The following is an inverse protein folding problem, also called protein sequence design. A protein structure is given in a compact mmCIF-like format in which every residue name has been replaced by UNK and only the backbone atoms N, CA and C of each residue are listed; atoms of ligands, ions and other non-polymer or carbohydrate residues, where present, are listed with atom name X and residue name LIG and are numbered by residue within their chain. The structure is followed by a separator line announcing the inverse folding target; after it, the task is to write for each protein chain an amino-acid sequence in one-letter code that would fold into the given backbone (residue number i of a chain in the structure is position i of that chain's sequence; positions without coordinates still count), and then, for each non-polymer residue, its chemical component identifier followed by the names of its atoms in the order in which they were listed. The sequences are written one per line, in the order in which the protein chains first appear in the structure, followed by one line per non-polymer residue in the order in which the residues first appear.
data_IF_727769936835
#
_entry.id   IF_727769936835
#
_cell.length_a   1.000
_cell.length_b   1.000
_cell.length_c   1.000
_cell.angle_alpha   90.00
_cell.angle_beta   90.00
_cell.angle_gamma   90.00
#
_symmetry.space_group_name_H-M   'P 1'
#
loop_
_entity.id
_entity.type
_entity.pdbx_description
1 polymer ?
#
# COMPACT_ATOMS: atom_id res chain seq x y z
N UNK A 1 -5.89 -7.25 12.22
CA UNK A 1 -5.03 -5.95 10.79
C UNK A 1 -4.47 -6.86 9.83
N UNK A 2 -4.70 -6.37 8.24
CA UNK A 2 -3.62 -7.37 7.63
C UNK A 2 -3.28 -5.73 6.62
N UNK A 3 -2.56 -6.30 5.44
CA UNK A 3 -1.98 -5.21 5.38
C UNK A 3 -1.94 -5.53 3.53
N UNK A 4 -2.53 -4.69 2.66
CA UNK A 4 -2.43 -4.77 0.97
C UNK A 4 -1.30 -3.94 0.36
N UNK A 5 -0.14 -4.36 0.24
CA UNK A 5 0.90 -3.20 -1.17
C UNK A 5 0.37 -3.60 -2.28
N UNK A 6 -0.55 -2.11 -2.44
CA UNK A 6 -0.88 -2.02 -4.06
C UNK A 6 0.70 -1.99 -4.95
N UNK A 7 1.97 -0.84 -4.82
CA UNK A 7 2.88 -1.08 -5.07
C UNK A 7 4.08 -2.17 -4.54
N UNK A 8 3.20 -3.27 -5.24
CA UNK A 8 4.18 -4.70 -4.69
C UNK A 8 5.48 -4.80 -4.97
N UNK A 9 6.00 -3.67 -6.11
CA UNK A 9 7.18 -3.61 -6.53
C UNK A 9 8.19 -3.06 -5.32
N UNK A 10 7.86 -3.06 -4.02
CA UNK A 10 8.19 -2.55 -3.11
C UNK A 10 8.33 -4.14 -2.03
N UNK A 11 8.79 -4.87 -2.77
CA UNK A 11 8.73 -6.18 -1.85
C UNK A 11 9.61 -6.34 -0.89
N UNK A 12 10.72 -5.62 -1.06
CA UNK A 12 11.77 -5.18 0.06
C UNK A 12 10.97 -4.68 1.61
N UNK A 13 10.45 -3.73 1.79
CA UNK A 13 9.65 -3.32 2.55
C UNK A 13 8.97 -4.07 3.60
N UNK A 14 8.29 -4.85 2.54
CA UNK A 14 7.60 -6.20 2.97
C UNK A 14 7.93 -6.67 4.01
N UNK A 15 9.07 -7.57 3.38
CA UNK A 15 10.23 -8.28 3.61
C UNK A 15 10.69 -8.25 4.93
N UNK A 16 11.27 -6.69 4.76
CA UNK A 16 12.32 -6.26 6.11
C UNK A 16 10.84 -6.09 7.14
N UNK A 17 9.57 -5.77 6.90
CA UNK A 17 8.83 -5.61 7.92
C UNK A 17 8.35 -7.36 8.99
N UNK A 18 8.61 -8.10 8.03
CA UNK A 18 8.13 -9.29 8.41
C UNK A 18 9.23 -10.16 9.25
N UNK A 19 10.76 -10.11 8.77
CA UNK A 19 12.28 -10.28 9.46
C UNK A 19 11.88 -9.65 10.50
N UNK A 20 11.76 -8.27 10.85
CA UNK A 20 11.99 -7.33 12.18
C UNK A 20 10.97 -7.92 13.31
N UNK A 21 9.63 -8.22 12.58
CA UNK A 21 8.48 -8.74 13.54
C UNK A 21 8.57 -9.61 14.08
N UNK A 22 9.24 -10.82 13.28
CA UNK A 22 9.84 -12.27 13.24
C UNK A 22 9.25 -13.52 12.85
N UNK A 23 8.00 -12.96 12.16
CA UNK A 23 7.60 -14.04 11.15
C UNK A 23 8.05 -14.33 10.07
N UNK A 24 9.36 -13.72 9.49
CA UNK A 24 10.26 -14.38 8.70
C UNK A 24 10.90 -15.35 9.13
N UNK A 25 11.32 -15.12 10.45
CA UNK A 25 11.94 -16.16 11.01
C UNK A 25 11.55 -17.38 11.73
N UNK A 26 9.85 -17.23 11.86
CA UNK A 26 9.33 -18.50 12.24
C UNK A 26 8.97 -19.60 10.96
N UNK A 27 8.74 -18.75 9.80
CA UNK A 27 8.62 -19.21 9.04
C UNK A 27 9.81 -19.99 7.84
N UNK A 28 10.77 -19.29 7.96
CA UNK A 28 12.41 -19.18 7.53
C UNK A 28 13.11 -19.28 8.58
N UNK A 29 13.30 -20.77 9.18
CA UNK A 29 14.13 -20.65 10.46
C UNK A 29 15.99 -20.69 10.07
N UNK A 30 15.97 -20.83 8.89
CA UNK A 30 17.53 -20.69 8.03
C UNK A 30 17.80 -19.46 7.87
N UNK A 31 17.20 -18.39 8.32
CA UNK A 31 17.04 -16.73 8.14
C UNK A 31 16.68 -16.36 9.61
N UNK A 32 17.66 -16.80 10.76
CA UNK A 32 18.00 -16.01 11.59
C UNK A 32 17.92 -14.31 12.10
N UNK A 33 17.47 -13.99 13.12
CA UNK A 33 17.31 -12.77 13.58
C UNK A 33 18.94 -12.14 14.10
N UNK A 34 20.09 -12.42 13.03
CA UNK A 34 21.18 -12.44 13.50
C UNK A 34 22.03 -11.81 12.39
N UNK A 35 23.12 -11.44 12.40
CA UNK A 35 24.47 -11.32 11.09
C UNK A 35 23.85 -12.16 10.22
N UNK A 36 24.42 -13.06 10.99
CA UNK A 36 24.40 -14.43 9.58
C UNK A 36 22.98 -14.39 8.62
N UNK A 37 21.81 -14.46 9.80
CA UNK A 37 20.78 -14.84 9.03
C UNK A 37 20.06 -13.59 8.34
N UNK A 38 21.12 -12.25 8.44
CA UNK A 38 20.67 -11.02 7.98
C UNK A 38 21.27 -10.88 6.40
N UNK A 39 22.76 -11.59 6.46
CA UNK A 39 23.57 -11.87 5.22
C UNK A 39 22.98 -12.51 4.53
N UNK A 40 22.17 -13.65 4.97
CA UNK A 40 21.59 -14.94 3.95
C UNK A 40 20.44 -14.09 3.54
N UNK A 41 19.59 -13.36 3.98
CA UNK A 41 18.37 -12.12 3.63
C UNK A 41 18.67 -11.25 2.48
N UNK A 42 19.82 -10.75 2.69
CA UNK A 42 20.27 -9.47 1.90
C UNK A 42 21.03 -10.58 0.45
N UNK A 43 21.43 -11.19 0.24
CA UNK A 43 21.62 -12.33 -0.17
C UNK A 43 20.92 -13.08 -1.59
N UNK A 44 19.48 -13.19 -0.67
CA UNK A 44 18.44 -14.05 -1.58
C UNK A 44 17.86 -13.24 -2.41
N UNK A 45 17.66 -12.20 -2.02
CA UNK A 45 16.64 -10.94 -2.62
C UNK A 45 16.96 -11.03 -4.00
N UNK A 46 15.85 -11.22 -4.96
CA UNK A 46 15.83 -11.14 -6.17
C UNK A 46 17.23 -11.62 -6.77
N UNK A 47 17.68 -13.21 -6.42
CA UNK A 47 18.89 -13.52 -6.63
C UNK A 47 18.05 -15.03 -7.11
N UNK A 48 19.10 -15.28 -8.18
CA UNK A 48 18.72 -16.98 -9.05
C UNK A 48 18.39 -18.00 -8.05
N UNK A 49 17.37 -18.49 -7.50
CA UNK A 49 17.22 -19.51 -6.47
C UNK A 49 17.16 -18.79 -4.81
N UNK A 50 17.02 -17.51 -5.10
CA UNK A 50 16.40 -16.63 -3.87
C UNK A 50 14.65 -16.46 -3.85
N UNK A 51 14.78 -15.26 -3.37
CA UNK A 51 12.99 -15.06 -3.48
C UNK A 51 12.44 -13.90 -4.25
N UNK A 52 11.49 -13.58 -5.04
CA UNK A 52 10.94 -12.64 -5.27
C UNK A 52 11.33 -11.27 -5.06
N UNK A 53 11.05 -10.13 -6.26
CA UNK A 53 11.13 -9.02 -6.22
C UNK A 53 10.11 -8.49 -5.49
N UNK A 54 8.68 -8.73 -5.87
CA UNK A 54 7.59 -8.26 -4.85
C UNK A 54 7.06 -8.43 -3.83
N UNK A 55 6.14 -8.21 -3.33
CA UNK A 55 4.95 -8.91 -2.53
C UNK A 55 4.54 -10.37 -2.65
N UNK A 56 5.19 -10.87 -3.17
CA UNK A 56 5.04 -12.33 -3.78
C UNK A 56 4.66 -13.46 -2.53
N UNK A 57 3.90 -14.43 -3.17
CA UNK A 57 2.82 -15.33 -2.32
C UNK A 57 4.07 -16.09 -1.15
N UNK A 58 4.83 -15.43 -1.21
CA UNK A 58 6.56 -16.61 -0.51
C UNK A 58 6.57 -15.49 0.63
N UNK A 59 6.40 -14.38 0.60
CA UNK A 59 6.26 -13.45 1.65
C UNK A 59 5.11 -13.74 2.67
N UNK A 60 5.33 -13.75 3.73
CA UNK A 60 4.77 -14.23 5.09
C UNK A 60 3.53 -12.99 5.02
N UNK A 61 2.22 -12.63 5.21
CA UNK A 61 1.44 -12.03 5.57
C UNK A 61 0.94 -11.70 4.16
N UNK A 62 1.63 -11.85 2.64
CA UNK A 62 1.01 -11.47 1.30
C UNK A 62 -0.23 -12.16 1.25
N UNK A 63 -1.47 -11.82 0.78
CA UNK A 63 -2.26 -11.52 -0.04
C UNK A 63 -2.67 -11.14 -1.18
N UNK A 64 -1.80 -10.24 -2.15
CA UNK A 64 -1.58 -9.18 -2.75
C UNK A 64 -0.03 -8.94 -3.17
N UNK A 65 0.17 -9.87 -4.24
CA UNK A 65 1.86 -9.36 -4.82
C UNK A 65 2.16 -7.89 -5.56
N UNK A 66 1.18 -7.19 -5.85
CA UNK A 66 1.03 -6.43 -6.43
C UNK A 66 1.84 -5.70 -7.93
N UNK A 67 2.24 -6.72 -8.93
CA UNK A 67 2.97 -7.18 -9.99
C UNK A 67 2.10 -6.23 -11.38
N UNK A 68 1.05 -6.99 -11.17
CA UNK A 68 -0.25 -6.27 -11.80
C UNK A 68 -0.97 -5.40 -11.17
N UNK A 69 -0.34 -3.70 -11.39
CA UNK A 69 -1.15 -2.81 -10.43
C UNK A 69 -2.66 -2.70 -10.59
N UNK A 70 -3.33 -2.38 -10.02
CA UNK A 70 -5.06 -2.02 -9.84
C UNK A 70 -5.90 -2.77 -9.11
N UNK A 71 -5.38 -4.10 -8.59
CA UNK A 71 -6.08 -4.73 -7.93
C UNK A 71 -6.30 -4.37 -6.48
N UNK A 72 -5.55 -3.76 -5.65
CA UNK A 72 -5.11 -3.70 -4.33
C UNK A 72 -6.54 -3.46 -3.23
N UNK A 73 -7.66 -2.12 -3.85
CA UNK A 73 -8.65 -2.11 -3.53
C UNK A 73 -9.53 -2.84 -3.27
N UNK A 74 -10.03 -3.75 -4.29
CA UNK A 74 -11.04 -5.01 -4.99
C UNK A 74 -10.43 -5.89 -3.98
N UNK A 75 -9.14 -6.25 -4.00
CA UNK A 75 -8.55 -6.98 -2.89
C UNK A 75 -8.72 -6.70 -1.47
N UNK A 76 -8.75 -5.86 -0.81
CA UNK A 76 -8.59 -5.26 0.31
C UNK A 76 -10.47 -4.95 0.40
N UNK A 77 -11.56 -4.93 -0.07
CA UNK A 77 -12.72 -5.26 0.08
C UNK A 77 -13.00 -5.97 0.21
N UNK A 78 -12.84 -7.04 -0.46
CA UNK A 78 -12.66 -8.94 -0.57
C UNK A 78 -12.65 -9.41 0.79
N UNK A 79 -11.56 -8.46 1.44
CA UNK A 79 -10.83 -9.58 2.35
C UNK A 79 -11.52 -8.98 3.79
N UNK A 80 -12.33 -7.92 3.67
CA UNK A 80 -12.89 -7.47 4.92
C UNK A 80 -14.67 -8.03 4.60
N UNK A 81 -15.06 -8.56 3.68
CA UNK A 81 -16.65 -8.93 3.61
C UNK A 81 -16.86 -9.61 5.02
N UNK A 82 -17.72 -10.23 5.49
CA UNK A 82 -18.30 -10.87 6.46
C UNK A 82 -17.17 -11.06 7.57
N UNK A 83 -16.41 -9.99 7.72
CA UNK A 83 -15.23 -10.27 8.81
C UNK A 83 -15.09 -8.57 9.41
N UNK A 84 -16.08 -8.79 10.39
CA UNK A 84 -16.66 -7.24 11.33
C UNK A 84 -15.14 -7.00 11.95
N UNK A 85 -14.47 -7.91 12.21
CA UNK A 85 -13.26 -7.34 13.59
C UNK A 85 -12.11 -7.09 12.26
N UNK A 86 -12.05 -7.73 10.74
CA UNK A 86 -11.05 -7.40 10.19
C UNK A 86 -10.86 -5.76 10.16
N UNK A 87 -9.60 -5.47 10.24
CA UNK A 87 -9.05 -3.75 9.47
C UNK A 87 -7.71 -4.13 8.36
N UNK A 88 -7.99 -3.60 7.10
CA UNK A 88 -7.41 -3.92 6.45
C UNK A 88 -7.15 -2.19 6.00
N UNK A 89 -5.66 -2.39 5.88
CA UNK A 89 -4.87 -1.04 5.40
C UNK A 89 -4.35 -1.68 4.32
N UNK A 90 -4.90 -0.92 3.09
CA UNK A 90 -4.23 -0.82 1.73
C UNK A 90 -3.44 0.25 0.91
N UNK A 91 -2.05 0.07 0.97
CA UNK A 91 -1.53 1.26 0.57
C UNK A 91 -1.81 1.14 -1.11
N UNK A 92 -2.01 1.86 -1.92
CA UNK A 92 -2.53 2.42 -2.99
C UNK A 92 -1.16 3.27 -3.69
N UNK A 93 -0.48 2.97 -4.73
CA UNK A 93 0.02 3.80 -5.53
C UNK A 93 -0.22 4.72 -6.22
N UNK A 94 0.18 5.92 -5.96
CA UNK A 94 -0.44 7.04 -6.84
C UNK A 94 -0.45 6.91 -8.49
N UNK A 95 0.39 6.45 -8.88
CA UNK A 95 0.61 5.36 -10.42
C UNK A 95 -0.13 4.65 -10.21
N UNK A 96 -0.58 3.56 -9.96
CA UNK A 96 -1.80 2.63 -9.63
C UNK A 96 -2.85 2.91 -10.08
N UNK A 97 -3.18 4.55 -9.07
CA UNK A 97 -4.38 4.76 -9.02
C UNK A 97 -5.46 5.46 -10.48
N UNK A 98 -4.16 5.25 -11.31
CA UNK A 98 -4.90 5.87 -13.21
C UNK A 98 -5.27 4.53 -13.71
N UNK A 99 -4.80 3.15 -12.98
CA UNK A 99 -5.70 1.83 -13.89
C UNK A 99 -6.90 2.76 -13.28
N UNK A 100 -7.78 1.66 -14.50
CA UNK A 100 -9.56 1.43 -14.50
C UNK A 100 -9.72 0.75 -13.28
N UNK A 101 -9.18 -0.34 -12.98
CA UNK A 101 -9.25 -1.48 -12.00
C UNK A 101 -9.47 -0.52 -10.67
N UNK A 102 -8.06 0.04 -10.56
CA UNK A 102 -8.28 1.04 -8.82
C UNK A 102 -9.44 2.43 -9.31
N UNK A 103 -9.63 3.08 -9.95
CA UNK A 103 -10.05 3.75 -10.08
C UNK A 103 -11.65 3.36 -9.84
N UNK A 104 -11.94 2.48 -10.44
CA UNK A 104 -13.65 1.89 -10.21
C UNK A 104 -13.83 1.73 -8.78
N UNK A 105 -12.71 0.55 -8.16
CA UNK A 105 -12.48 -0.16 -6.67
C UNK A 105 -12.87 1.52 -5.68
N UNK A 106 -12.56 2.41 -5.84
CA UNK A 106 -12.71 3.37 -5.20
C UNK A 106 -14.56 3.26 -4.37
N UNK A 107 -15.73 2.56 -5.52
CA UNK A 107 -16.83 2.54 -5.32
C UNK A 107 -17.26 1.42 -4.04
N UNK A 108 -16.23 0.53 -3.98
CA UNK A 108 -16.53 -0.15 -2.75
C UNK A 108 -17.06 -0.16 -2.15
N UNK A 109 -17.26 0.69 -1.14
CA UNK A 109 -17.57 1.58 -0.27
C UNK A 109 -19.19 1.17 -0.05
N UNK A 110 -19.60 1.64 -1.05
CA UNK A 110 -21.55 1.27 -1.51
C UNK A 110 -21.61 -0.27 -1.68
N UNK A 111 -21.00 -1.03 -1.06
CA UNK A 111 -21.23 -2.16 -1.17
C UNK A 111 -21.33 -3.02 0.18
N UNK A 112 -20.10 -2.16 0.94
CA UNK A 112 -19.63 -2.37 2.61
C UNK A 112 -20.83 -2.71 3.27
N UNK A 113 -21.14 -2.98 4.64
CA UNK A 113 -22.14 -2.71 5.59
C UNK A 113 -21.28 -3.38 6.68
N UNK A 114 -21.37 -1.83 7.46
CA UNK A 114 -20.15 -1.72 8.39
C UNK A 114 -21.25 -2.51 9.90
N UNK A 115 -22.05 -3.23 9.45
CA UNK A 115 -22.64 -3.87 10.79
C UNK A 115 -22.22 -4.82 10.82
N UNK A 116 -21.71 -5.71 9.52
CA UNK A 116 -21.36 -7.15 8.75
C UNK A 116 -20.03 -7.38 8.57
N UNK A 117 -19.83 -6.40 7.95
CA UNK A 117 -18.33 -6.23 7.07
C UNK A 117 -17.49 -5.62 8.15
N UNK A 118 -16.13 -5.78 8.00
CA UNK A 118 -14.43 -5.03 8.42
C UNK A 118 -14.51 -3.66 8.11
N UNK A 119 -13.34 -2.91 8.29
CA UNK A 119 -13.13 -1.80 7.16
C UNK A 119 -11.46 -1.98 6.72
N UNK A 120 -11.64 -1.38 5.95
CA UNK A 120 -10.61 -0.71 4.54
C UNK A 120 -10.27 0.69 5.25
N UNK A 121 -9.14 0.74 5.26
CA UNK A 121 -8.58 1.73 5.59
C UNK A 121 -7.41 2.07 4.14
N UNK A 122 -7.87 2.70 3.56
CA UNK A 122 -7.39 3.25 2.30
C UNK A 122 -6.10 4.26 1.90
N UNK A 123 -4.64 4.41 1.70
CA UNK A 123 -3.71 4.85 1.76
C UNK A 123 -3.22 5.12 0.44
N UNK A 124 -3.44 6.60 0.32
CA UNK A 124 -3.28 7.10 -1.52
C UNK A 124 -1.68 7.27 -0.98
N UNK A 125 -0.61 6.34 -1.64
CA UNK A 125 0.77 7.33 -1.62
C UNK A 125 1.19 7.56 -2.46
N UNK A 126 0.84 9.10 -2.47
CA UNK A 126 1.37 10.22 -2.91
C UNK A 126 2.60 10.95 -3.01
N UNK A 127 3.67 9.35 -3.39
CA UNK A 127 5.08 9.96 -3.81
C UNK A 127 5.28 10.94 -4.91
N UNK A 128 4.47 10.97 -5.87
CA UNK A 128 4.54 12.57 -7.04
C UNK A 128 5.05 11.76 -8.61
N UNK A 129 5.33 10.00 -8.22
CA UNK A 129 6.04 10.03 -9.73
C UNK A 129 5.53 8.43 -9.71
N UNK A 130 5.76 8.17 -11.38
CA UNK A 130 5.60 6.40 -11.32
C UNK A 130 6.94 6.24 -12.12
N UNK A 131 7.18 5.24 -13.17
CA UNK A 131 8.27 4.67 -13.18
C UNK A 131 9.26 5.96 -13.95
N UNK A 132 8.61 7.13 -14.88
CA UNK A 132 9.20 7.75 -15.51
C UNK A 132 8.40 9.07 -15.85
N UNK A 133 7.16 8.84 -15.05
CA UNK A 133 6.72 10.21 -15.57
C UNK A 133 5.81 10.89 -13.79
N UNK A 134 5.34 12.12 -13.99
CA UNK A 134 4.19 12.35 -12.45
C UNK A 134 3.14 11.58 -12.72
N UNK A 135 2.58 11.64 -11.30
CA UNK A 135 1.34 11.00 -11.11
C UNK A 135 0.00 12.20 -11.53
N UNK A 136 -1.21 11.67 -12.39
CA UNK A 136 -2.39 12.57 -12.44
C UNK A 136 -2.29 13.61 -10.81
N UNK A 137 -3.00 12.47 -9.92
CA UNK A 137 -3.57 12.91 -8.46
C UNK A 137 -2.12 13.75 -7.90
N UNK A 138 -1.13 13.89 -8.03
CA UNK A 138 0.05 14.36 -7.51
C UNK A 138 0.17 15.42 -8.25
N UNK A 139 -0.58 15.87 -9.17
CA UNK A 139 -0.43 17.39 -9.86
C UNK A 139 -1.30 17.93 -10.24
N UNK A 140 -2.66 17.60 -10.02
CA UNK A 140 -4.04 18.45 -9.83
C UNK A 140 -3.56 19.02 -8.39
N UNK A 141 -4.98 19.81 -8.16
CA UNK A 141 -4.87 21.19 -7.01
C UNK A 141 -5.27 20.13 -5.93
N UNK A 142 -4.98 20.44 -4.62
CA UNK A 142 -5.48 19.40 -3.17
C UNK A 142 -7.10 19.52 -3.57
N UNK A 143 -7.56 20.76 -3.32
CA UNK A 143 -9.15 20.42 -3.57
C UNK A 143 -9.60 19.76 -4.65
N UNK A 144 -9.46 19.65 -5.57
CA UNK A 144 -9.78 18.95 -6.95
C UNK A 144 -9.05 17.47 -6.03
N UNK A 145 -8.56 16.81 -5.70
CA UNK A 145 -8.22 15.64 -5.01
C UNK A 145 -9.29 15.46 -4.13
N UNK A 146 -9.69 16.12 -3.38
CA UNK A 146 -10.04 16.14 -2.21
C UNK A 146 -11.66 15.80 -2.59
N UNK A 147 -12.21 16.93 -3.98
CA UNK A 147 -13.91 16.71 -3.81
C UNK A 147 -13.63 15.83 -4.86
N UNK A 148 -13.11 14.82 -5.68
CA UNK A 148 -13.02 13.81 -5.90
C UNK A 148 -13.05 12.47 -5.19
N UNK A 149 -12.15 12.47 -3.94
CA UNK A 149 -12.64 11.43 -3.06
C UNK A 149 -13.74 11.56 -2.37
N UNK A 150 -13.86 12.78 -1.96
CA UNK A 150 -15.65 13.05 -1.45
C UNK A 150 -16.88 13.18 -2.13
N UNK A 151 -16.42 13.24 -3.74
CA UNK A 151 -17.52 12.54 -4.62
C UNK A 151 -17.94 10.95 -4.82
N UNK A 152 -16.26 10.27 -4.00
CA UNK A 152 -16.58 8.51 -4.36
C UNK A 152 -16.73 8.39 -2.80
N UNK A 153 -17.52 9.50 -1.59
CA UNK A 153 -17.73 9.04 0.10
C UNK A 153 -16.72 8.85 0.59
N UNK A 154 -15.35 9.59 0.54
CA UNK A 154 -14.84 9.29 1.59
C UNK A 154 -14.01 10.52 2.00
N UNK A 155 -13.67 10.64 2.71
CA UNK A 155 -13.17 11.86 4.24
C UNK A 155 -11.32 11.72 3.94
N UNK A 156 -10.79 12.16 3.27
CA UNK A 156 -9.55 12.87 2.83
C UNK A 156 -8.96 13.11 4.27
N UNK A 157 -7.98 12.11 4.85
CA UNK A 157 -6.85 13.12 6.11
C UNK A 157 -5.48 13.30 5.15
N UNK A 158 -5.16 14.56 5.27
CA UNK A 158 -3.68 14.63 4.86
C UNK A 158 -2.40 14.54 5.28
N UNK A 159 -1.61 13.54 5.49
CA UNK A 159 -0.12 13.78 6.27
C UNK A 159 0.59 14.07 4.89
N UNK A 160 1.61 14.88 5.63
CA UNK A 160 2.97 15.65 5.10
C UNK A 160 4.17 14.90 6.03
N UNK A 161 5.04 14.20 5.18
CA UNK A 161 6.11 13.98 5.84
C UNK A 161 6.98 15.03 4.84
N UNK A 162 7.69 16.13 5.53
CA UNK A 162 8.96 16.81 4.71
C UNK A 162 10.62 16.14 5.09
N UNK A 163 11.07 15.75 4.61
CA UNK A 163 12.04 15.67 4.45
C UNK A 163 13.11 17.03 4.45
N UNK A 164 13.68 17.28 5.03
CA UNK A 164 14.31 19.05 4.85
C UNK A 164 15.66 18.77 3.99
N UNK A 165 15.09 19.32 2.63
CA UNK A 165 15.58 19.98 1.23
C UNK A 165 15.34 18.76 0.11
N UNK A 166 14.14 19.06 -0.13
CA UNK A 166 13.77 18.21 -1.89
C UNK A 166 12.65 19.37 -2.02
N UNK A 167 12.66 19.72 -3.42
CA UNK A 167 11.53 20.24 -4.26
C UNK A 167 9.77 19.40 -4.41
N UNK A 168 8.97 19.75 -3.60
CA UNK A 168 7.92 19.32 -4.46
C UNK A 168 7.17 20.53 -3.57
N UNK A 169 5.76 20.46 -4.65
CA UNK A 169 4.57 21.34 -4.36
C UNK A 169 4.41 21.98 -3.37
N UNK A 170 4.63 23.16 -2.76
CA UNK A 170 4.06 23.52 -1.18
C UNK A 170 2.38 23.64 -1.28
N UNK A 171 1.71 22.42 -1.11
CA UNK A 171 0.63 22.72 -0.10
C UNK A 171 0.72 23.32 1.10
N UNK A 172 -0.19 24.67 0.68
CA UNK A 172 -0.26 25.03 2.65
C UNK A 172 -1.34 24.50 3.02
N UNK A 173 -1.65 23.94 4.34
CA UNK A 173 -2.91 24.00 5.08
C UNK A 173 -3.25 25.41 5.15
N UNK A 174 -4.87 25.44 4.31
CA UNK A 174 -5.32 26.89 5.18
C UNK A 174 -6.09 26.64 6.27
N UNK A 175 -5.84 26.89 7.46
CA UNK A 175 -6.66 26.46 8.28
C UNK A 175 -8.14 27.30 7.58
N UNK A 176 -8.92 26.83 7.97
CA UNK A 176 -10.59 27.45 8.23
C UNK A 176 -10.83 27.29 9.57
N UNK A 177 -10.98 28.56 10.09
CA UNK A 177 -11.57 29.18 10.92
C UNK A 177 -13.04 29.28 10.37
#
# INVERSE_FOLDING_TARGET
MIYVSGPGHGGPAVVANTYLEGSYSEIYPHISQDEAGLQKLFKQFSFPGGIPSHASPECPGSIHEGGELGYSLSHAFGAVFDNPELIEACVVGDGEAQTGPLATAWHSNKFLNPAQDGVVLPILHLNGYKIATPTVSARIEHEELEQLLRGYGWTLTLSRVTTLGGCTKRWRRRSTE
#
